data_IF_100948862414
#
_entry.id   IF_100948862414
#
_cell.length_a   1.000
_cell.length_b   1.000
_cell.length_c   1.000
_cell.angle_alpha   90.00
_cell.angle_beta   90.00
_cell.angle_gamma   90.00
#
_symmetry.space_group_name_H-M   'P 1'
#
loop_
_entity.id
_entity.type
_entity.pdbx_description
1 polymer ?
#
# COMPACT_ATOMS: atom_id res chain seq x y z
N UNK A 1 14.46 18.92 -19.01
CA UNK A 1 14.37 18.36 -18.04
C UNK A 1 12.64 19.24 -17.37
N UNK A 2 11.59 18.01 -17.62
CA UNK A 2 10.67 19.16 -16.44
C UNK A 2 11.44 18.60 -14.67
N UNK A 3 10.86 19.34 -14.44
CA UNK A 3 11.04 19.50 -12.74
C UNK A 3 10.47 18.81 -11.89
N UNK A 4 9.30 18.23 -12.43
CA UNK A 4 8.80 16.80 -11.83
C UNK A 4 9.12 15.94 -12.41
N UNK A 5 9.59 15.55 -12.99
CA UNK A 5 10.35 14.31 -13.96
C UNK A 5 11.84 14.12 -12.75
N UNK A 6 12.40 15.32 -12.76
CA UNK A 6 13.77 15.03 -11.61
C UNK A 6 13.31 15.03 -10.35
N UNK A 7 12.10 15.64 -9.50
CA UNK A 7 11.44 15.19 -8.62
C UNK A 7 11.48 13.65 -8.09
N UNK A 8 10.65 13.29 -9.21
CA UNK A 8 10.88 11.48 -9.16
C UNK A 8 12.03 10.49 -9.39
N UNK A 9 12.77 11.35 -9.83
CA UNK A 9 13.92 10.25 -10.05
C UNK A 9 14.77 10.55 -8.33
N UNK A 10 14.73 11.80 -7.82
CA UNK A 10 15.43 11.85 -6.49
C UNK A 10 14.49 11.52 -5.50
N UNK A 11 13.37 11.23 -5.55
CA UNK A 11 12.60 10.39 -4.93
C UNK A 11 12.48 8.95 -4.92
N UNK A 12 12.90 7.97 -5.91
CA UNK A 12 13.28 6.75 -6.58
C UNK A 12 14.63 7.13 -5.73
N UNK A 13 15.77 7.67 -5.84
CA UNK A 13 16.90 7.71 -4.91
C UNK A 13 16.61 7.70 -3.68
N UNK A 14 15.50 7.52 -2.76
CA UNK A 14 15.08 7.59 -1.29
C UNK A 14 15.27 9.28 -0.94
N UNK A 15 15.13 10.01 -1.64
CA UNK A 15 15.33 12.13 -1.92
C UNK A 15 13.90 12.51 -1.79
N UNK A 16 13.06 12.19 -0.60
CA UNK A 16 11.85 13.18 -0.08
C UNK A 16 11.70 14.60 0.13
N UNK A 17 11.32 15.28 -0.74
CA UNK A 17 11.53 16.78 -1.09
C UNK A 17 9.73 17.21 0.02
N UNK A 18 10.11 18.22 0.97
CA UNK A 18 8.34 19.08 1.61
C UNK A 18 8.93 19.87 1.69
N UNK A 19 7.45 20.76 1.74
CA UNK A 19 7.98 21.81 2.92
C UNK A 19 7.24 21.78 4.09
N UNK A 20 7.87 22.74 4.63
CA UNK A 20 7.94 22.76 6.05
C UNK A 20 7.84 24.74 6.44
N UNK A 21 6.46 24.80 6.68
CA UNK A 21 6.17 26.23 6.82
C UNK A 21 6.39 26.91 5.41
N UNK A 22 7.15 28.11 5.39
CA UNK A 22 7.56 28.76 3.96
C UNK A 22 8.95 27.49 3.45
N UNK A 23 9.29 26.82 4.04
CA UNK A 23 10.77 26.38 3.62
C UNK A 23 10.49 25.12 2.75
N UNK A 24 11.23 24.59 1.79
CA UNK A 24 11.47 23.71 0.92
C UNK A 24 13.19 22.97 1.89
N UNK A 25 12.34 21.59 2.43
CA UNK A 25 12.92 20.63 2.70
C UNK A 25 13.17 19.69 2.51
N UNK A 26 14.37 18.45 2.71
CA UNK A 26 14.09 17.02 2.08
C UNK A 26 14.87 16.05 3.51
N UNK A 27 14.48 15.15 3.00
CA UNK A 27 14.97 13.97 3.88
C UNK A 27 15.47 12.94 3.07
N UNK A 28 16.45 12.49 3.48
CA UNK A 28 16.91 11.32 2.21
C UNK A 28 16.84 9.93 3.34
N UNK A 29 16.42 9.04 2.84
CA UNK A 29 16.77 7.38 3.40
C UNK A 29 17.62 6.73 2.70
N UNK A 30 18.41 7.08 2.27
CA UNK A 30 19.35 5.80 1.09
C UNK A 30 20.64 6.98 1.02
N UNK A 31 21.56 7.52 2.16
CA UNK A 31 22.51 8.27 2.01
C UNK A 31 22.76 9.59 1.95
N UNK A 32 23.75 10.08 1.76
CA UNK A 32 23.69 11.85 1.22
C UNK A 32 23.72 12.02 -0.37
N UNK A 33 22.96 12.85 -0.49
CA UNK A 33 22.67 13.39 -1.53
C UNK A 33 23.49 13.90 -2.71
N UNK A 34 23.80 13.56 -3.96
CA UNK A 34 24.78 14.59 -4.64
C UNK A 34 24.75 15.76 -4.61
N UNK A 35 26.23 16.33 -5.03
CA UNK A 35 25.64 18.02 -5.07
C UNK A 35 24.78 18.59 -5.72
N UNK A 36 25.00 18.07 -7.14
CA UNK A 36 24.00 18.24 -8.71
C UNK A 36 22.51 18.12 -7.70
N UNK A 37 22.26 16.72 -7.10
CA UNK A 37 20.87 17.17 -6.47
C UNK A 37 20.48 18.06 -5.93
N UNK A 38 21.55 18.57 -4.88
CA UNK A 38 21.20 20.03 -3.87
C UNK A 38 20.95 21.04 -4.53
N UNK A 39 22.36 21.01 -5.60
CA UNK A 39 21.96 22.18 -6.30
C UNK A 39 20.98 22.45 -7.37
N UNK A 40 20.37 21.35 -7.52
CA UNK A 40 19.39 21.56 -8.85
C UNK A 40 18.00 22.15 -7.78
N UNK A 41 17.28 21.40 -6.48
CA UNK A 41 16.59 21.68 -5.19
C UNK A 41 16.91 23.10 -4.98
N UNK A 42 18.17 23.68 -4.92
CA UNK A 42 18.20 25.39 -4.83
C UNK A 42 17.78 26.21 -5.87
N UNK A 43 18.28 26.05 -7.08
CA UNK A 43 18.12 26.65 -8.49
C UNK A 43 16.60 26.54 -8.52
N UNK A 44 15.77 25.40 -8.45
CA UNK A 44 14.48 25.40 -8.65
C UNK A 44 13.65 25.35 -7.71
N UNK A 45 13.92 26.02 -6.43
CA UNK A 45 13.47 26.06 -4.94
C UNK A 45 11.89 26.38 -4.87
N UNK A 46 11.37 27.76 -5.91
CA UNK A 46 10.19 28.25 -6.39
C UNK A 46 8.96 27.77 -7.17
N UNK A 47 9.69 27.13 -7.61
CA UNK A 47 8.75 26.51 -9.03
C UNK A 47 8.39 24.94 -8.10
N UNK A 48 9.73 24.46 -7.45
CA UNK A 48 9.54 23.55 -6.29
C UNK A 48 7.93 23.64 -5.30
N UNK A 49 8.10 24.23 -4.46
CA UNK A 49 7.43 25.10 -3.87
C UNK A 49 5.91 25.43 -4.64
N UNK A 50 5.72 25.76 -5.86
CA UNK A 50 4.61 26.13 -6.04
C UNK A 50 3.68 24.92 -6.87
N UNK A 51 5.01 23.70 -7.07
CA UNK A 51 4.64 22.35 -7.67
C UNK A 51 3.87 21.63 -6.70
N UNK A 52 4.50 22.10 -5.20
CA UNK A 52 4.06 21.00 -4.07
C UNK A 52 3.07 21.69 -3.17
N UNK A 53 2.75 22.97 -3.48
CA UNK A 53 1.29 23.62 -2.87
C UNK A 53 0.45 23.43 -4.06
N UNK A 54 0.35 23.11 -5.19
CA UNK A 54 -0.63 23.03 -6.27
C UNK A 54 -1.66 21.59 -5.85
N UNK A 55 -0.95 20.84 -4.87
CA UNK A 55 -1.09 19.87 -4.76
C UNK A 55 -1.44 18.99 -3.07
N UNK A 56 -2.29 20.47 -2.49
CA UNK A 56 -3.08 20.58 -1.32
C UNK A 56 -2.23 19.57 0.11
N UNK A 57 -0.75 20.49 -0.26
CA UNK A 57 -0.16 20.08 1.10
C UNK A 57 -0.39 18.63 2.02
N UNK A 58 -0.84 17.85 1.31
CA UNK A 58 -0.44 16.81 1.31
C UNK A 58 1.26 16.44 0.95
N UNK A 59 1.75 16.02 1.81
CA UNK A 59 3.48 15.38 1.38
C UNK A 59 3.39 14.16 0.53
N UNK A 60 2.35 13.88 -0.30
CA UNK A 60 2.87 12.79 -1.43
C UNK A 60 2.74 13.24 -2.88
N UNK A 61 3.73 13.40 -3.88
CA UNK A 61 3.89 13.74 -5.05
C UNK A 61 2.46 12.38 -5.51
N UNK A 62 1.75 13.48 -6.19
CA UNK A 62 0.67 12.90 -6.96
C UNK A 62 1.11 13.10 -8.54
N UNK A 63 2.51 12.11 -8.20
CA UNK A 63 3.53 12.24 -9.58
C UNK A 63 2.94 10.69 -9.93
N UNK A 64 2.69 11.01 -11.12
CA UNK A 64 1.59 10.08 -12.13
C UNK A 64 2.89 8.89 -12.01
N UNK A 65 3.16 8.18 -10.92
CA UNK A 65 3.91 7.30 -10.72
C UNK A 65 3.53 5.94 -10.09
N UNK A 66 2.93 5.34 -11.50
CA UNK A 66 2.26 4.30 -11.74
C UNK A 66 2.75 2.80 -10.67
N UNK A 67 4.57 3.18 -10.84
CA UNK A 67 5.59 1.87 -10.90
C UNK A 67 6.71 1.97 -10.33
N UNK A 68 6.71 1.38 -9.07
CA UNK A 68 7.76 2.31 -7.73
C UNK A 68 8.67 0.85 -7.80
N UNK A 69 10.45 1.70 -7.38
CA UNK A 69 11.00 0.43 -7.18
C UNK A 69 11.05 -0.29 -6.04
N UNK A 70 10.60 -1.50 -5.46
CA UNK A 70 10.28 -2.11 -4.34
C UNK A 70 11.67 -1.58 -3.14
N UNK A 71 11.32 -1.21 -2.04
CA UNK A 71 12.60 -1.47 -1.15
C UNK A 71 12.57 -2.75 -0.22
N UNK A 72 13.83 -3.19 0.12
CA UNK A 72 15.00 -3.80 0.28
C UNK A 72 14.09 -5.22 1.14
N UNK A 73 13.44 -4.93 2.02
CA UNK A 73 13.03 -5.51 2.44
C UNK A 73 11.27 -6.22 2.07
N UNK A 74 10.77 -5.55 1.22
CA UNK A 74 9.80 -6.05 0.25
C UNK A 74 10.29 -6.65 -0.91
N UNK A 75 11.85 -6.44 -1.47
CA UNK A 75 12.52 -7.86 -2.21
C UNK A 75 12.43 -8.81 -1.28
N UNK A 76 13.20 -8.62 0.04
CA UNK A 76 13.20 -9.92 0.67
C UNK A 76 12.12 -10.57 0.93
N UNK A 77 10.97 -10.54 1.04
CA UNK A 77 9.70 -11.30 1.86
C UNK A 77 9.41 -11.91 -0.17
N UNK A 78 9.34 -10.98 -1.14
CA UNK A 78 9.00 -11.82 -2.82
C UNK A 78 10.20 -12.70 -2.97
N UNK A 79 11.48 -12.72 -2.83
CA UNK A 79 12.38 -13.54 -2.88
C UNK A 79 11.92 -14.31 -1.79
N UNK A 80 11.87 -14.49 -0.56
CA UNK A 80 11.42 -15.60 -0.24
C UNK A 80 10.17 -16.70 -0.50
N UNK A 81 9.14 -16.11 -0.97
CA UNK A 81 8.35 -17.03 -1.62
C UNK A 81 8.71 -17.74 -2.73
N UNK A 82 9.73 -17.56 -3.34
CA UNK A 82 10.28 -18.11 -4.78
C UNK A 82 10.80 -19.52 -3.87
N UNK A 83 9.91 -20.78 -4.36
CA UNK A 83 11.23 -22.53 -4.51
C UNK A 83 11.92 -22.75 -4.36
N UNK A 84 12.71 -21.45 -5.05
CA UNK A 84 14.21 -22.10 -5.67
C UNK A 84 15.29 -22.11 -4.29
N UNK A 85 14.74 -21.89 -2.98
CA UNK A 85 15.61 -21.83 -1.97
C UNK A 85 15.00 -22.81 -1.00
N UNK A 86 16.29 -23.82 -0.23
CA UNK A 86 16.02 -24.67 0.60
C UNK A 86 14.79 -24.26 1.91
N UNK A 87 15.04 -22.84 1.85
CA UNK A 87 13.91 -21.98 2.96
C UNK A 87 13.03 -21.64 2.66
N UNK A 88 12.83 -21.37 0.98
CA UNK A 88 11.71 -20.78 0.47
C UNK A 88 10.60 -21.36 0.40
N UNK A 89 9.42 -20.17 -0.57
CA UNK A 89 8.12 -20.95 -0.55
C UNK A 89 7.19 -20.45 0.74
N UNK A 90 7.67 -19.66 1.57
CA UNK A 90 7.09 -19.21 2.41
C UNK A 90 6.60 -17.81 1.99
N UNK A 91 5.17 -17.39 1.86
CA UNK A 91 4.55 -15.90 2.16
C UNK A 91 4.32 -15.52 3.47
N UNK A 92 4.81 -14.23 3.61
CA UNK A 92 4.99 -13.06 4.78
C UNK A 92 3.77 -12.90 4.68
N UNK A 93 2.58 -12.96 5.66
CA UNK A 93 0.88 -13.44 6.15
C UNK A 93 0.89 -12.61 7.40
N UNK A 94 -0.01 -11.73 7.37
CA UNK A 94 -0.68 -11.79 9.09
C UNK A 94 -1.90 -11.98 8.92
N UNK A 95 -2.50 -12.66 9.45
CA UNK A 95 -3.96 -12.88 9.92
C UNK A 95 -4.71 -12.78 11.52
N UNK A 96 -5.42 -11.95 11.66
CA UNK A 96 -6.13 -11.26 12.85
C UNK A 96 -7.59 -12.02 13.03
N UNK A 97 -8.24 -11.80 13.90
CA UNK A 97 -9.18 -12.05 14.21
C UNK A 97 -9.82 -10.83 15.47
N UNK A 98 -10.85 -10.21 14.78
CA UNK A 98 -11.25 -9.18 16.30
C UNK A 98 -12.76 -9.14 16.34
N UNK A 99 -13.42 -9.35 17.71
CA UNK A 99 -14.57 -9.39 17.86
C UNK A 99 -15.37 -7.87 17.80
N UNK A 100 -15.72 -7.23 17.36
CA UNK A 100 -16.63 -6.31 17.55
C UNK A 100 -18.37 -6.02 17.78
N UNK A 101 -18.48 -5.16 17.75
CA UNK A 101 -20.01 -4.86 18.02
C UNK A 101 -20.76 -4.93 16.69
N UNK A 102 -22.15 -5.68 16.57
CA UNK A 102 -22.75 -6.08 15.67
C UNK A 102 -22.49 -4.96 14.18
N UNK A 103 -21.72 -5.14 13.16
CA UNK A 103 -21.30 -4.45 12.57
C UNK A 103 -22.42 -4.39 11.49
N UNK A 104 -22.84 -3.09 10.90
CA UNK A 104 -23.43 -2.95 9.72
C UNK A 104 -22.57 -3.08 8.31
N UNK A 105 -22.38 -4.43 7.65
CA UNK A 105 -21.95 -4.98 6.47
C UNK A 105 -21.79 -3.80 5.36
N UNK A 106 -22.81 -2.90 5.00
CA UNK A 106 -22.66 -2.42 3.66
C UNK A 106 -22.07 -0.93 4.20
N UNK A 107 -22.56 -0.67 5.40
CA UNK A 107 -21.56 0.70 5.96
C UNK A 107 -19.76 0.26 6.04
N UNK A 108 -19.74 -0.93 6.82
CA UNK A 108 -18.40 -1.43 6.85
C UNK A 108 -17.15 -1.43 5.19
N UNK A 109 -18.51 -2.17 4.65
CA UNK A 109 -17.86 -2.03 3.18
C UNK A 109 -17.25 -1.02 2.28
N UNK A 110 -18.56 -0.44 2.36
CA UNK A 110 -18.50 1.27 1.55
C UNK A 110 -17.38 2.07 1.96
N UNK A 111 -17.10 2.00 3.63
CA UNK A 111 -15.60 2.90 4.32
C UNK A 111 -14.88 1.98 4.07
N UNK A 112 -14.45 0.92 3.80
CA UNK A 112 -13.44 0.25 3.84
C UNK A 112 -12.99 0.45 1.71
N UNK A 113 -13.50 -0.02 1.11
CA UNK A 113 -13.23 0.82 -0.46
C UNK A 113 -13.06 2.48 -0.06
N UNK A 114 -13.72 3.54 0.81
CA UNK A 114 -13.33 4.39 0.73
C UNK A 114 -11.74 4.56 1.43
N UNK A 115 -11.38 3.58 1.78
CA UNK A 115 -9.69 3.39 2.86
C UNK A 115 -8.87 3.04 1.73
N UNK A 116 -9.60 1.69 0.92
CA UNK A 116 -8.60 1.76 -0.29
C UNK A 116 -8.53 2.23 -1.47
N UNK A 117 -9.58 3.17 -1.28
CA UNK A 117 -8.96 4.33 -2.62
C UNK A 117 -8.56 5.76 -2.08
N UNK A 118 -7.94 5.69 -0.80
CA UNK A 118 -7.18 6.78 0.41
C UNK A 118 -5.66 6.26 0.05
N UNK A 119 -5.47 5.19 0.28
CA UNK A 119 -4.47 4.57 0.41
C UNK A 119 -3.52 3.77 -0.84
N UNK A 120 -2.94 4.20 -1.35
CA UNK A 120 -1.78 3.82 -2.26
C UNK A 120 -1.62 1.81 -2.14
N UNK A 121 -1.21 1.61 -1.09
CA UNK A 121 -0.91 0.28 -0.83
C UNK A 121 -1.90 -0.56 -0.94
N UNK A 122 -2.69 -0.26 -0.40
CA UNK A 122 -3.87 -1.16 -0.64
C UNK A 122 -4.49 -1.44 -2.01
N UNK A 123 -4.09 -0.55 -2.87
CA UNK A 123 -4.48 -0.59 -3.89
C UNK A 123 -3.25 -1.25 -5.16
N UNK A 124 -2.33 -1.65 -4.60
CA UNK A 124 -1.02 -1.88 -5.09
C UNK A 124 -0.76 -3.10 -5.41
N UNK A 125 -0.24 -3.68 -6.36
CA UNK A 125 0.22 -5.46 -6.93
C UNK A 125 1.69 -4.97 -6.73
N UNK A 126 2.32 -5.93 -7.07
CA UNK A 126 3.92 -6.25 -7.34
C UNK A 126 4.07 -7.39 -8.50
N UNK A 127 5.13 -6.36 -9.17
CA UNK A 127 5.38 -6.95 -10.87
C UNK A 127 6.49 -8.19 -10.81
N UNK A 128 6.73 -8.76 -11.87
CA UNK A 128 7.69 -9.34 -12.24
C UNK A 128 8.80 -8.62 -12.63
N UNK A 129 9.18 -7.96 -12.43
CA UNK A 129 10.20 -6.64 -12.57
C UNK A 129 10.41 -6.15 -11.59
N UNK A 130 10.18 -6.48 -10.39
CA UNK A 130 10.75 -6.21 -8.71
C UNK A 130 10.30 -4.90 -8.77
N UNK A 131 8.89 -4.79 -9.07
CA UNK A 131 8.19 -3.00 -8.60
C UNK A 131 6.69 -3.38 -8.23
N UNK A 132 6.58 -2.10 -7.21
CA UNK A 132 5.56 -1.95 -6.93
C UNK A 132 4.39 -0.73 -7.81
N UNK A 133 3.24 -1.54 -8.08
CA UNK A 133 2.73 -0.86 -8.98
C UNK A 133 1.15 -0.20 -8.41
N UNK A 134 0.84 0.93 -8.20
CA UNK A 134 -0.55 1.64 -7.93
C UNK A 134 -1.35 1.31 -9.27
N UNK A 135 -2.37 0.55 -8.51
CA UNK A 135 -3.35 0.22 -9.66
C UNK A 135 -4.20 1.56 -9.53
N UNK A 136 -4.42 2.32 -10.77
CA UNK A 136 -5.54 3.37 -10.95
C UNK A 136 -6.92 2.85 -11.09
N UNK A 137 -6.99 1.77 -11.77
CA UNK A 137 -8.55 0.51 -11.67
C UNK A 137 -8.32 -0.56 -11.23
N UNK A 138 -9.45 -0.59 -10.08
CA UNK A 138 -9.77 -2.13 -9.38
C UNK A 138 -10.80 -2.15 -9.54
N UNK A 139 -11.39 -3.31 -9.04
CA UNK A 139 -12.75 -3.83 -8.66
C UNK A 139 -13.28 -3.08 -7.36
N UNK A 140 -14.48 -2.64 -7.25
CA UNK A 140 -15.14 -3.06 -5.80
C UNK A 140 -15.00 -3.66 -4.55
N UNK A 141 -14.38 -3.74 -3.80
CA UNK A 141 -14.01 -4.72 -2.74
C UNK A 141 -15.37 -5.30 -2.10
N UNK A 142 -15.63 -6.67 -1.85
CA UNK A 142 -17.15 -6.87 -1.48
C UNK A 142 -16.36 -7.73 -0.43
N UNK A 143 -17.41 -7.86 1.20
CA UNK A 143 -16.66 -7.90 2.12
C UNK A 143 -17.60 -9.78 2.15
N UNK A 144 -17.01 -10.85 2.47
CA UNK A 144 -17.46 -12.33 2.62
C UNK A 144 -18.16 -11.76 4.19
N UNK A 145 -19.79 -12.31 3.75
CA UNK A 145 -20.40 -12.29 5.58
C UNK A 145 -21.09 -13.38 5.73
N UNK A 146 -20.66 -14.30 6.83
CA UNK A 146 -21.43 -15.14 6.94
C UNK A 146 -22.26 -15.25 8.46
N UNK A 147 -23.38 -15.35 8.21
CA UNK A 147 -24.32 -15.80 9.05
C UNK A 147 -25.40 -16.41 9.09
N UNK A 148 -26.44 -16.95 10.40
CA UNK A 148 -27.15 -18.35 9.94
C UNK A 148 -26.48 -19.70 10.71
N UNK A 149 -27.45 -20.05 11.11
CA UNK A 149 -27.81 -21.42 11.66
C UNK A 149 -26.11 -22.25 12.19
N UNK A 150 -25.78 -22.12 11.25
CA UNK A 150 -24.32 -23.20 11.07
C UNK A 150 -22.84 -22.02 11.76
N UNK A 151 -23.34 -20.74 11.86
CA UNK A 151 -22.15 -19.70 11.97
C UNK A 151 -20.77 -20.58 12.69
N UNK A 152 -20.95 -21.15 13.75
CA UNK A 152 -19.51 -21.77 13.90
C UNK A 152 -18.29 -22.29 13.19
N UNK A 153 -19.63 -23.36 12.55
CA UNK A 153 -18.59 -24.07 11.56
C UNK A 153 -17.85 -22.99 10.21
N UNK A 154 -18.71 -22.24 9.78
CA UNK A 154 -18.68 -21.48 9.13
C UNK A 154 -17.08 -20.04 9.57
N UNK A 155 -17.37 -19.71 10.61
CA UNK A 155 -16.02 -19.50 11.11
C UNK A 155 -15.04 -20.15 11.23
N UNK A 156 -14.82 -21.14 11.41
CA UNK A 156 -13.84 -22.60 11.38
C UNK A 156 -13.28 -22.79 9.91
N UNK A 157 -13.64 -22.75 9.45
CA UNK A 157 -14.09 -22.83 7.65
C UNK A 157 -12.68 -21.82 7.21
N UNK A 158 -13.83 -20.40 7.35
CA UNK A 158 -13.68 -19.21 7.13
C UNK A 158 -11.51 -18.97 7.64
N UNK A 159 -11.41 -19.53 8.98
CA UNK A 159 -9.94 -19.21 9.31
C UNK A 159 -9.15 -20.32 9.27
N UNK A 160 -9.49 -21.63 8.71
CA UNK A 160 -8.88 -22.35 7.88
C UNK A 160 -8.60 -22.26 6.70
N UNK A 161 -9.08 -21.69 5.92
CA UNK A 161 -8.91 -20.73 4.62
C UNK A 161 -8.26 -19.91 4.16
N UNK A 162 -8.20 -18.62 5.13
CA UNK A 162 -7.66 -17.33 5.33
C UNK A 162 -6.22 -17.69 6.60
N UNK A 163 -5.71 -18.24 7.61
CA UNK A 163 -4.84 -18.01 8.34
C UNK A 163 -3.63 -18.91 7.38
N UNK A 164 -3.48 -19.41 6.37
CA UNK A 164 -2.73 -20.63 5.53
C UNK A 164 -2.59 -19.70 4.38
N UNK A 165 -3.68 -18.87 3.98
CA UNK A 165 -3.84 -18.43 2.04
C UNK A 165 -2.69 -17.57 1.55
N UNK A 166 -2.01 -17.93 0.60
CA UNK A 166 -0.91 -16.89 0.21
C UNK A 166 -1.93 -16.15 -1.38
N UNK A 167 -1.15 -15.23 -1.15
CA UNK A 167 -1.98 -14.20 -2.06
C UNK A 167 -0.93 -14.18 -3.73
N UNK A 168 -1.44 -14.34 -4.72
CA UNK A 168 -0.19 -14.23 -6.11
C UNK A 168 0.09 -12.34 -6.38
N UNK A 169 1.15 -11.90 -5.81
CA UNK A 169 1.69 -11.07 -5.29
C UNK A 169 1.42 -9.68 -6.76
N UNK A 170 0.98 -10.31 -8.24
CA UNK A 170 0.60 -9.76 -9.25
C UNK A 170 -1.14 -9.29 -9.47
N UNK A 171 -1.66 -10.00 -8.43
CA UNK A 171 -3.43 -10.32 -8.31
C UNK A 171 -3.96 -9.15 -7.38
N UNK A 172 -4.62 -8.34 -7.54
CA UNK A 172 -5.20 -7.39 -6.32
C UNK A 172 -6.49 -8.11 -6.41
N UNK A 173 -6.97 -8.52 -4.70
CA UNK A 173 -6.64 -8.15 -3.39
C UNK A 173 -5.27 -8.79 -3.15
N UNK A 174 -4.22 -7.86 -2.21
CA UNK A 174 -3.49 -9.04 -1.38
C UNK A 174 -3.82 -8.80 0.25
N UNK A 175 -5.42 -8.81 0.34
CA UNK A 175 -5.83 -9.24 1.77
C UNK A 175 -7.15 -9.43 1.36
N UNK A 176 -7.83 -10.49 2.46
CA UNK A 176 -9.49 -10.57 2.42
C UNK A 176 -9.44 -10.26 3.39
N UNK A 177 -11.23 -9.54 3.35
CA UNK A 177 -11.86 -9.85 4.90
C UNK A 177 -13.44 -10.47 4.71
N UNK A 178 -13.10 -11.40 6.07
CA UNK A 178 -14.60 -11.61 6.23
C UNK A 178 -15.17 -11.81 7.47
N UNK A 179 -16.63 -11.46 7.65
CA UNK A 179 -17.20 -10.52 8.33
C UNK A 179 -18.16 -11.97 9.12
N UNK A 180 -18.34 -12.27 10.17
CA UNK A 180 -19.12 -13.28 10.67
C UNK A 180 -20.02 -12.72 12.03
N UNK A 181 -21.48 -12.44 11.25
CA UNK A 181 -22.21 -12.01 12.27
C UNK A 181 -22.46 -13.24 13.59
N UNK A 182 -22.53 -12.71 14.54
CA UNK A 182 -22.69 -13.71 16.12
C UNK A 182 -24.73 -13.17 16.10
N UNK A 183 -24.52 -13.62 17.28
CA UNK A 183 -26.46 -12.68 18.03
C UNK A 183 -26.06 -10.77 18.38
N UNK A 184 -24.53 -11.04 19.07
CA UNK A 184 -24.67 -9.82 19.74
C UNK A 184 -23.19 -9.40 19.45
N UNK A 185 -22.60 -10.06 18.30
CA UNK A 185 -21.72 -9.31 18.30
C UNK A 185 -21.06 -9.67 16.70
N UNK A 186 -19.82 -9.08 16.03
CA UNK A 186 -19.24 -9.52 14.47
C UNK A 186 -17.52 -9.88 15.02
N UNK A 187 -17.40 -10.88 14.38
CA UNK A 187 -16.16 -11.41 14.37
C UNK A 187 -15.65 -11.19 12.73
#
# INVERSE_FOLDING_TARGET
>A
MKIENKLIELYRKGLEVFIEGDKLKYKSTCGMPSEEDIEFLKINKTSIIDILNKNDGASRYSLDIDELPLTEIQSAYLLGRRNHFELGGVASHVYMEVILPLLDIDRAEKVWNDIILKHDALHSIFTSNNTQKVLKEFAYYKIECNEGADIKEKIALTRDKLKGKSYNADIWPLFDISVSQLDDNSL
#
